data_IF_132343696954
#
_entry.id   IF_132343696954
#
_cell.length_a   1.000
_cell.length_b   1.000
_cell.length_c   1.000
_cell.angle_alpha   90.00
_cell.angle_beta   90.00
_cell.angle_gamma   90.00
#
_symmetry.space_group_name_H-M   'P 1'
#
loop_
_entity.id
_entity.type
_entity.pdbx_description
1 polymer ?
#
# COMPACT_ATOMS: atom_id res chain seq x y z
N UNK A 1 12.91 -2.68 14.04
CA UNK A 1 12.37 -3.20 12.91
C UNK A 1 10.80 -3.02 12.87
N UNK A 2 10.10 -2.40 12.42
CA UNK A 2 8.75 -2.27 12.11
C UNK A 2 8.16 -3.54 11.59
N UNK A 3 7.97 -4.10 11.94
CA UNK A 3 7.32 -5.39 11.34
C UNK A 3 5.58 -5.50 11.85
N UNK A 4 4.65 -5.88 10.11
CA UNK A 4 3.64 -6.37 10.24
C UNK A 4 3.32 -7.85 10.04
N UNK A 5 2.41 -8.01 10.97
CA UNK A 5 2.18 -9.94 10.62
C UNK A 5 3.05 -11.07 10.60
N UNK A 6 4.30 -9.79 11.07
CA UNK A 6 5.97 -10.75 11.35
C UNK A 6 7.05 -10.48 10.08
N UNK A 7 6.32 -9.89 8.83
CA UNK A 7 7.08 -9.62 7.56
C UNK A 7 7.22 -8.03 7.95
N UNK A 8 8.42 -7.67 7.19
CA UNK A 8 9.35 -6.46 7.14
C UNK A 8 8.36 -5.57 6.22
N UNK A 9 8.48 -4.52 6.73
CA UNK A 9 7.56 -3.56 5.86
C UNK A 9 8.50 -2.52 5.17
N UNK A 10 8.11 -2.19 4.06
CA UNK A 10 8.83 -0.91 3.05
C UNK A 10 7.45 -0.02 3.18
N UNK A 11 8.06 1.56 3.89
CA UNK A 11 7.03 2.44 4.02
C UNK A 11 7.18 3.69 2.85
N UNK A 12 6.54 3.80 1.79
CA UNK A 12 6.34 5.14 1.28
C UNK A 12 5.34 6.15 2.16
N UNK A 13 6.52 6.99 2.77
CA UNK A 13 5.80 7.81 3.59
C UNK A 13 5.05 9.36 2.54
N UNK A 14 5.81 9.50 2.07
CA UNK A 14 5.60 10.85 0.74
C UNK A 14 5.09 10.43 -0.81
N UNK A 15 4.40 10.81 -1.31
CA UNK A 15 4.04 10.88 -2.67
C UNK A 15 3.75 11.85 -3.48
N UNK A 16 4.49 12.61 -4.05
CA UNK A 16 4.13 14.05 -5.04
C UNK A 16 4.12 13.82 -6.33
N UNK A 17 3.20 13.98 -6.96
CA UNK A 17 3.35 13.99 -8.55
C UNK A 17 2.72 15.55 -8.75
N UNK A 18 4.05 15.72 -9.23
CA UNK A 18 4.01 17.10 -10.20
C UNK A 18 3.00 17.26 -11.66
N UNK A 19 3.01 16.26 -12.55
CA UNK A 19 2.34 16.28 -13.34
C UNK A 19 1.54 14.53 -13.70
N UNK A 20 -0.23 14.74 -13.58
CA UNK A 20 -0.50 13.92 -13.46
C UNK A 20 -0.85 13.47 -15.19
N UNK A 21 -1.12 11.99 -15.29
CA UNK A 21 -1.71 11.19 -16.17
C UNK A 21 -0.39 10.77 -16.97
N UNK A 22 0.91 10.75 -16.60
CA UNK A 22 2.34 10.56 -17.62
C UNK A 22 2.28 9.19 -17.39
N UNK A 23 1.58 8.44 -16.43
CA UNK A 23 2.04 6.86 -15.73
C UNK A 23 3.42 6.26 -14.91
N UNK A 24 3.74 7.75 -15.20
CA UNK A 24 5.03 7.73 -14.03
C UNK A 24 5.30 7.21 -12.53
N UNK A 25 3.83 7.68 -12.04
CA UNK A 25 3.54 7.01 -10.58
C UNK A 25 3.29 5.05 -10.76
N UNK A 26 2.43 5.05 -11.69
CA UNK A 26 2.61 3.55 -12.34
C UNK A 26 3.82 2.77 -11.96
N UNK A 27 4.66 3.28 -13.14
CA UNK A 27 5.90 2.32 -13.12
C UNK A 27 6.58 2.73 -12.06
N UNK A 28 7.08 3.37 -10.92
CA UNK A 28 6.92 3.60 -9.51
C UNK A 28 6.76 2.66 -8.73
N UNK A 29 4.91 2.64 -9.13
CA UNK A 29 4.74 1.52 -7.93
C UNK A 29 5.07 -0.11 -8.28
N UNK A 30 4.73 -0.26 -9.95
CA UNK A 30 5.74 -1.46 -10.35
C UNK A 30 6.56 -1.68 -9.80
N UNK A 31 7.91 -1.30 -10.25
CA UNK A 31 9.24 -1.25 -9.31
C UNK A 31 9.11 -1.47 -7.87
N UNK A 32 8.56 -0.92 -7.14
CA UNK A 32 7.90 -0.94 -5.66
C UNK A 32 7.37 -2.71 -5.00
N UNK A 33 6.43 -2.62 -6.03
CA UNK A 33 6.04 -3.59 -5.59
C UNK A 33 6.98 -5.03 -5.92
N UNK A 34 8.15 -5.20 -7.25
CA UNK A 34 8.88 -5.98 -7.80
C UNK A 34 9.86 -6.02 -6.53
N UNK A 35 10.56 -5.29 -6.03
CA UNK A 35 11.22 -4.99 -4.73
C UNK A 35 10.31 -5.76 -3.71
N UNK A 36 9.36 -5.09 -3.02
CA UNK A 36 8.66 -6.12 -1.73
C UNK A 36 8.73 -7.07 -2.21
N UNK A 37 8.31 -7.65 -3.48
CA UNK A 37 7.74 -9.11 -3.55
C UNK A 37 9.05 -10.33 -3.22
N UNK A 38 10.16 -9.67 -4.01
CA UNK A 38 11.80 -9.94 -4.45
C UNK A 38 12.36 -10.24 -2.34
N UNK A 39 12.33 -9.26 -2.25
CA UNK A 39 12.44 -8.94 -0.68
C UNK A 39 11.53 -9.78 0.71
N UNK A 40 10.28 -10.27 -0.02
CA UNK A 40 9.41 -10.34 1.00
C UNK A 40 9.16 -9.58 2.12
N UNK A 41 8.54 -7.87 1.54
CA UNK A 41 8.23 -6.89 2.65
C UNK A 41 6.90 -6.84 1.95
N UNK A 42 6.04 -6.28 3.27
CA UNK A 42 5.05 -5.38 3.04
C UNK A 42 5.25 -4.40 2.73
N UNK A 43 4.60 -3.62 1.83
CA UNK A 43 4.54 -2.20 0.42
C UNK A 43 2.98 -2.02 1.58
N UNK A 44 3.49 -0.47 2.51
CA UNK A 44 2.90 0.36 2.89
C UNK A 44 2.97 1.76 2.47
N UNK A 45 1.91 2.35 1.87
CA UNK A 45 1.83 3.67 1.76
C UNK A 45 1.11 4.45 2.80
N UNK A 46 1.88 5.07 3.38
CA UNK A 46 0.63 6.47 4.19
C UNK A 46 0.07 7.42 3.45
N UNK A 47 -0.78 7.68 4.35
CA UNK A 47 -1.62 8.82 4.76
C UNK A 47 -2.02 9.04 3.11
N UNK A 48 -2.84 8.16 2.36
CA UNK A 48 -3.42 8.45 1.59
C UNK A 48 -4.65 8.94 1.64
N UNK A 49 -4.95 9.95 1.40
CA UNK A 49 -5.66 11.24 2.00
C UNK A 49 -7.02 11.06 0.91
N UNK A 50 -6.20 11.33 -0.18
CA UNK A 50 -7.83 11.55 -1.53
C UNK A 50 -8.42 9.96 -2.12
N UNK A 51 -9.81 10.42 -2.12
CA UNK A 51 -10.50 8.94 -2.19
C UNK A 51 -10.35 8.43 -3.65
N UNK A 52 -10.00 9.19 -4.43
CA UNK A 52 -9.62 8.84 -6.31
C UNK A 52 -8.75 8.03 -6.04
N UNK A 53 -7.60 8.19 -5.11
CA UNK A 53 -5.89 7.83 -5.18
C UNK A 53 -6.40 6.68 -3.96
N UNK A 54 -7.04 6.15 -3.31
CA UNK A 54 -7.43 5.64 -2.69
C UNK A 54 -7.93 3.81 -3.51
N UNK A 55 -9.03 4.76 -4.13
CA UNK A 55 -9.62 3.76 -5.42
C UNK A 55 -8.38 2.88 -6.51
N UNK A 56 -7.59 3.87 -6.75
CA UNK A 56 -6.06 3.56 -7.76
C UNK A 56 -5.54 2.37 -7.21
N UNK A 57 -5.53 2.27 -5.60
CA UNK A 57 -4.83 1.74 -5.10
C UNK A 57 -5.07 0.31 -5.02
N UNK A 58 -6.29 0.26 -4.50
CA UNK A 58 -7.10 -1.00 -4.43
C UNK A 58 -7.03 -1.51 -5.84
N UNK A 59 -7.39 -0.83 -6.72
CA UNK A 59 -7.14 -1.56 -7.86
C UNK A 59 -5.94 -2.19 -8.32
N UNK A 60 -5.02 -1.66 -7.81
CA UNK A 60 -3.53 -2.14 -7.73
C UNK A 60 -3.30 -3.31 -6.73
N UNK A 61 -4.52 -3.39 -6.19
CA UNK A 61 -4.11 -4.98 -4.88
C UNK A 61 -3.91 -4.28 -3.54
N UNK A 62 -4.11 -3.22 -3.25
CA UNK A 62 -3.79 -2.63 -2.16
C UNK A 62 -5.22 -2.94 -1.03
N UNK A 63 -4.90 -4.01 0.06
CA UNK A 63 -6.22 -3.44 1.04
C UNK A 63 -5.46 -2.14 2.13
N UNK A 64 -7.17 -1.67 2.36
CA UNK A 64 -7.36 -0.58 3.67
C UNK A 64 -8.45 -1.25 4.76
N UNK A 65 -7.20 -0.77 5.65
CA UNK A 65 -8.56 -1.48 7.13
C UNK A 65 -9.54 -0.30 7.33
N UNK A 66 -10.37 -0.91 7.73
CA UNK A 66 -11.33 0.59 8.18
C UNK A 66 -12.13 0.84 7.17
N UNK A 67 -13.13 1.76 7.33
CA UNK A 67 -14.17 2.27 6.48
C UNK A 67 -13.82 3.11 5.19
N UNK A 68 -14.68 3.37 4.00
CA UNK A 68 -13.95 3.30 2.89
C UNK A 68 -14.16 5.41 2.82
N UNK A 69 -14.86 5.57 3.86
CA UNK A 69 -14.33 7.38 4.20
C UNK A 69 -13.05 7.59 4.70
N UNK A 70 -12.42 6.61 5.83
CA UNK A 70 -11.53 6.81 6.40
C UNK A 70 -10.08 7.09 5.23
N UNK A 71 -9.21 7.83 5.92
CA UNK A 71 -7.95 8.21 5.56
C UNK A 71 -7.14 7.58 6.02
N UNK A 72 -6.19 6.65 5.69
CA UNK A 72 -5.02 5.80 6.27
C UNK A 72 -3.82 5.43 5.26
N UNK A 73 -3.52 4.14 6.13
CA UNK A 73 -2.48 3.63 5.20
C UNK A 73 -3.55 2.46 4.39
N UNK A 74 -2.13 1.84 3.40
CA UNK A 74 -3.04 0.71 2.33
C UNK A 74 -1.47 -0.11 2.14
N UNK A 75 -2.04 -1.11 2.21
CA UNK A 75 -0.93 -2.28 2.28
C UNK A 75 -1.13 -3.22 1.36
N UNK A 76 0.27 -3.35 0.86
CA UNK A 76 0.06 -4.43 -0.14
C UNK A 76 0.95 -5.22 -0.31
N UNK A 77 0.70 -6.54 -0.26
CA UNK A 77 1.16 -8.05 -0.27
C UNK A 77 1.15 -8.74 -1.41
N UNK A 78 2.34 -9.85 -1.88
CA UNK A 78 2.28 -10.81 -2.66
C UNK A 78 1.33 -11.67 -2.53
N UNK A 79 1.36 -12.20 -1.16
CA UNK A 79 0.02 -13.14 -0.58
C UNK A 79 -1.43 -12.52 0.06
N UNK A 80 -2.47 -11.83 -0.85
CA UNK A 80 -3.01 -10.55 -0.17
C UNK A 80 -4.06 -11.51 0.79
N UNK A 81 -4.44 -12.51 0.43
CA UNK A 81 -5.14 -13.27 2.25
C UNK A 81 -4.57 -13.60 3.27
N UNK A 82 -3.24 -12.93 3.56
CA UNK A 82 -2.52 -12.36 4.77
C UNK A 82 -3.17 -11.16 5.27
N UNK A 83 -3.08 -10.33 4.28
CA UNK A 83 -4.35 -9.03 4.66
C UNK A 83 -5.26 -8.68 5.01
N UNK A 84 -5.83 -9.97 4.16
CA UNK A 84 -7.36 -10.14 4.74
C UNK A 84 -7.29 -10.97 5.90
N UNK A 85 -7.03 -11.68 6.06
CA UNK A 85 -7.67 -12.62 7.23
C UNK A 85 -6.72 -11.61 8.62
N UNK A 86 -5.77 -11.05 8.38
CA UNK A 86 -5.32 -10.19 9.80
C UNK A 86 -5.94 -8.65 9.48
N UNK A 87 -7.03 -8.11 8.66
CA UNK A 87 -6.96 -6.67 8.60
C UNK A 87 -7.38 -5.84 9.42
N UNK A 88 -7.52 -6.14 10.37
CA UNK A 88 -8.40 -5.92 11.72
C UNK A 88 -6.52 -5.55 12.73
N UNK A 89 -5.59 -5.98 12.32
CA UNK A 89 -4.00 -5.44 12.67
C UNK A 89 -3.14 -4.82 11.87
N UNK A 90 -4.31 -4.54 10.89
CA UNK A 90 -3.45 -3.05 10.02
C UNK A 90 -3.78 -2.12 10.35
N UNK A 91 -5.08 -1.82 11.65
CA UNK A 91 -5.23 -0.46 11.66
C UNK A 91 -4.88 -0.18 13.21
N UNK A 92 -3.47 -0.61 13.55
CA UNK A 92 -2.51 -0.05 14.23
C UNK A 92 -1.81 1.31 13.83
#
# INVERSE_FOLDING_TARGET
MCSVLGYPVMVVSTISVKEPGTGIFRALLAELKCIADEQNYILKIENVLPPLFRKYLIQEGFVFPGEPWMCGSGYWFKNPQVLHENIELLSV
#
